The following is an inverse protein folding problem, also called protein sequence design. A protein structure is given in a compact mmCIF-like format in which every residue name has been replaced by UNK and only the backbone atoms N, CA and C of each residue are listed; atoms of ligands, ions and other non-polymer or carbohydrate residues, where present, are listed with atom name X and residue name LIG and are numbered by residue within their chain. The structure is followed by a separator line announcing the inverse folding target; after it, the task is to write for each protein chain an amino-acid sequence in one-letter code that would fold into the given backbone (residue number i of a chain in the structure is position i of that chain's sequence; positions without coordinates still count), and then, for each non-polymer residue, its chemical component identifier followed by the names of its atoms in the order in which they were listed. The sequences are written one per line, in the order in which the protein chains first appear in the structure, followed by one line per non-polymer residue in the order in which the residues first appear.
data_IF_771712835887
#
_entry.id   IF_771712835887
#
_cell.length_a   1.000
_cell.length_b   1.000
_cell.length_c   1.000
_cell.angle_alpha   90.00
_cell.angle_beta   90.00
_cell.angle_gamma   90.00
#
_symmetry.space_group_name_H-M   'P 1'
#
loop_
_entity.id
_entity.type
_entity.pdbx_description
1 polymer ?
#
# COMPACT_ATOMS: atom_id res chain seq x y z
N UNK A 1 -18.87 -7.84 40.96
CA UNK A 1 -18.86 -8.99 40.20
C UNK A 1 -19.48 -7.94 39.23
N UNK A 2 -20.30 -6.90 38.16
CA UNK A 2 -20.36 -6.24 37.28
C UNK A 2 -18.87 -5.52 36.66
N UNK A 3 -18.10 -4.81 37.65
CA UNK A 3 -17.08 -3.83 37.37
C UNK A 3 -16.16 -5.03 36.88
N UNK A 4 -15.85 -5.98 37.68
CA UNK A 4 -15.09 -7.30 37.52
C UNK A 4 -14.90 -8.15 36.22
N UNK A 5 -16.29 -8.18 36.20
CA UNK A 5 -16.60 -9.14 34.08
C UNK A 5 -16.21 -7.51 33.49
N UNK A 6 -16.48 -6.43 33.45
CA UNK A 6 -16.35 -5.58 32.44
C UNK A 6 -14.54 -5.10 32.15
N UNK A 7 -13.73 -5.51 33.52
CA UNK A 7 -12.88 -5.53 33.21
C UNK A 7 -11.74 -7.04 32.77
N UNK A 8 -12.43 -7.72 32.90
CA UNK A 8 -12.09 -9.12 32.25
C UNK A 8 -12.06 -8.98 31.00
N UNK A 9 -13.58 -8.90 29.90
CA UNK A 9 -14.10 -8.28 28.61
C UNK A 9 -13.01 -7.50 28.04
N UNK A 10 -12.45 -6.55 28.53
CA UNK A 10 -11.71 -5.19 28.44
C UNK A 10 -10.09 -5.66 27.82
N UNK A 11 -9.73 -6.75 29.26
CA UNK A 11 -8.41 -7.44 29.04
C UNK A 11 -8.70 -8.32 27.73
N UNK A 12 -9.60 -9.57 27.81
CA UNK A 12 -9.74 -10.12 26.55
C UNK A 12 -9.74 -9.74 25.14
N UNK A 13 -10.48 -8.20 24.92
CA UNK A 13 -10.61 -7.73 23.63
C UNK A 13 -9.57 -7.51 23.13
N UNK A 14 -8.33 -7.06 24.87
CA UNK A 14 -7.12 -6.12 24.18
C UNK A 14 -5.94 -7.34 23.27
N UNK A 15 -6.32 -8.61 23.96
CA UNK A 15 -5.13 -9.85 23.20
C UNK A 15 -5.98 -10.25 22.17
N UNK A 16 -7.30 -10.33 21.37
CA UNK A 16 -7.54 -10.48 20.26
C UNK A 16 -7.26 -10.55 18.92
N UNK A 17 -6.72 -9.11 18.59
CA UNK A 17 -6.02 -8.53 17.41
C UNK A 17 -4.89 -9.23 16.75
N UNK A 18 -4.09 -10.22 17.24
CA UNK A 18 -2.67 -10.21 16.55
C UNK A 18 -2.97 -11.18 15.41
N UNK A 19 -4.20 -12.31 15.52
CA UNK A 19 -3.85 -13.07 14.07
C UNK A 19 -4.44 -12.47 12.83
N UNK A 20 -5.10 -11.20 13.05
CA UNK A 20 -5.74 -10.26 11.98
C UNK A 20 -4.31 -9.45 11.07
N UNK A 21 -3.49 -9.40 11.57
CA UNK A 21 -2.14 -8.94 11.19
C UNK A 21 -1.17 -8.94 10.33
N UNK A 22 -1.44 -10.71 10.37
CA UNK A 22 -0.33 -11.07 9.57
C UNK A 22 -0.97 -11.18 7.54
N UNK A 23 -0.53 -10.22 7.35
CA UNK A 23 -0.87 -9.82 5.86
C UNK A 23 -0.12 -10.14 4.94
N UNK A 24 1.26 -10.99 5.06
CA UNK A 24 2.45 -11.50 3.95
C UNK A 24 1.83 -12.34 3.31
N UNK A 25 2.44 -11.88 2.11
CA UNK A 25 1.82 -12.97 0.78
C UNK A 25 2.99 -13.79 0.58
N UNK A 26 3.70 -14.93 -0.59
CA UNK A 26 4.78 -15.45 -0.94
C UNK A 26 5.59 -14.23 -1.39
N UNK A 27 6.80 -14.56 -1.26
CA UNK A 27 7.57 -13.68 -2.51
C UNK A 27 7.35 -12.48 -2.13
N UNK A 28 7.20 -11.93 -1.39
CA UNK A 28 6.52 -10.38 -0.80
C UNK A 28 7.76 -9.69 -0.47
N UNK A 29 7.82 -8.13 -0.65
CA UNK A 29 9.11 -7.33 -0.07
C UNK A 29 7.76 -6.38 0.92
N UNK A 30 7.54 -6.62 2.22
CA UNK A 30 6.85 -5.42 3.03
C UNK A 30 7.04 -4.24 2.23
N UNK A 31 5.93 -3.41 2.29
CA UNK A 31 5.65 -1.95 2.32
C UNK A 31 6.06 -1.57 3.51
N UNK A 32 6.33 -2.20 5.15
CA UNK A 32 6.42 -1.18 6.26
C UNK A 32 7.85 -1.10 6.65
N UNK A 33 8.17 -0.25 7.78
CA UNK A 33 10.01 -0.41 7.96
C UNK A 33 10.58 -1.83 7.78
N UNK A 34 10.37 -2.97 7.39
CA UNK A 34 11.24 -4.55 7.43
C UNK A 34 10.95 -4.22 5.76
N UNK A 35 10.88 -3.31 5.25
CA UNK A 35 10.95 -3.40 3.85
C UNK A 35 11.59 -2.26 2.93
N UNK A 36 12.30 -1.34 4.16
CA UNK A 36 13.29 -0.28 3.70
C UNK A 36 14.79 -0.59 3.19
N UNK A 37 15.31 -1.69 3.98
CA UNK A 37 16.63 -2.42 3.57
C UNK A 37 16.57 -3.20 2.44
N UNK A 38 15.51 -3.56 1.67
CA UNK A 38 15.47 -4.96 1.04
C UNK A 38 14.84 -4.38 -0.43
N UNK A 39 15.93 -4.79 -1.47
CA UNK A 39 15.95 -4.14 -2.79
C UNK A 39 15.04 -5.31 -3.55
N UNK A 40 14.91 -6.11 -3.36
CA UNK A 40 13.78 -7.34 -3.93
C UNK A 40 12.71 -8.35 -3.08
N UNK A 41 12.09 -8.89 -3.39
CA UNK A 41 12.08 -9.65 -2.88
C UNK A 41 12.67 -11.32 -2.42
N UNK A 42 11.87 -11.52 -1.37
CA UNK A 42 12.93 -13.08 -1.16
C UNK A 42 12.46 -14.21 -2.25
N UNK A 43 13.41 -14.97 -2.38
CA UNK A 43 13.31 -16.17 -3.67
C UNK A 43 13.05 -17.22 -2.66
N UNK A 44 12.97 -17.43 -1.08
CA UNK A 44 12.60 -18.25 -0.17
C UNK A 44 11.25 -18.31 0.12
N UNK A 45 10.85 -19.57 0.28
CA UNK A 45 9.30 -19.72 0.39
C UNK A 45 9.29 -19.69 1.88
N UNK A 46 9.01 -18.38 2.44
CA UNK A 46 8.81 -18.35 3.67
C UNK A 46 7.37 -18.79 4.56
N UNK A 47 6.12 -18.12 3.39
CA UNK A 47 5.28 -18.31 3.53
C UNK A 47 4.22 -19.08 3.29
N UNK A 48 3.56 -19.70 3.86
CA UNK A 48 2.44 -20.88 3.77
C UNK A 48 1.48 -20.71 2.53
N UNK A 49 1.01 -20.99 1.27
CA UNK A 49 -0.05 -20.99 0.62
C UNK A 49 -1.26 -21.27 1.10
N UNK A 50 -2.02 -20.58 1.55
CA UNK A 50 -3.35 -20.78 2.39
C UNK A 50 -4.43 -21.00 1.09
N UNK A 51 -4.46 -20.01 0.15
CA UNK A 51 -5.48 -19.94 -0.52
C UNK A 51 -5.39 -18.18 -1.21
N UNK A 52 -6.43 -17.95 -2.19
CA UNK A 52 -6.45 -17.01 -2.95
C UNK A 52 -6.56 -16.13 -1.42
N UNK A 53 -5.38 -14.75 -1.63
CA UNK A 53 -5.78 -13.82 -0.78
C UNK A 53 -5.08 -12.28 -1.26
N UNK A 54 -6.21 -11.63 -0.88
CA UNK A 54 -6.34 -10.30 -1.58
C UNK A 54 -5.83 -9.01 -0.32
N UNK A 55 -4.71 -8.31 -0.62
CA UNK A 55 -4.50 -7.17 0.52
C UNK A 55 -4.95 -6.34 -0.42
N UNK A 56 -5.55 -5.42 0.13
CA UNK A 56 -6.43 -3.70 -0.01
C UNK A 56 -5.25 -3.16 0.53
N UNK A 57 -4.73 -2.49 0.10
CA UNK A 57 -3.96 -0.74 0.36
C UNK A 57 -4.66 0.27 -0.23
N UNK A 58 -3.93 1.60 0.23
CA UNK A 58 -3.80 3.14 -0.13
C UNK A 58 -2.71 3.77 0.50
N UNK A 59 -2.20 4.61 -1.15
CA UNK A 59 -1.15 5.22 -0.28
C UNK A 59 -1.62 6.90 -1.14
N UNK A 60 -1.80 7.51 -0.31
CA UNK A 60 -2.24 9.40 0.09
C UNK A 60 -1.22 10.23 0.09
N UNK A 61 -1.15 11.00 -0.51
CA UNK A 61 0.31 12.64 -0.35
C UNK A 61 0.07 14.05 -0.46
N UNK A 62 -0.68 14.83 0.54
CA UNK A 62 -0.61 16.34 0.18
C UNK A 62 0.23 16.92 0.55
N UNK A 63 0.90 17.83 -0.35
CA UNK A 63 1.82 18.49 -0.53
C UNK A 63 1.27 19.83 -0.28
N UNK A 64 1.95 20.60 1.08
CA UNK A 64 1.82 22.67 1.24
C UNK A 64 3.19 22.76 0.59
N UNK A 65 2.40 23.78 -0.36
CA UNK A 65 3.68 24.73 -0.80
C UNK A 65 3.80 26.17 -1.32
N UNK A 66 4.85 26.64 -0.37
CA UNK A 66 4.99 28.22 -0.28
C UNK A 66 5.99 28.75 -1.38
N UNK A 67 5.90 29.10 -2.44
CA UNK A 67 6.85 29.55 -3.61
C UNK A 67 7.09 31.38 -3.48
N UNK A 68 8.42 31.49 -3.29
CA UNK A 68 8.70 32.94 -3.84
C UNK A 68 9.23 33.22 -5.09
N UNK A 69 8.93 34.10 -5.84
CA UNK A 69 9.06 34.52 -7.21
C UNK A 69 9.93 35.95 -6.93
N UNK A 70 11.16 35.91 -7.95
CA UNK A 70 11.77 37.21 -7.95
C UNK A 70 12.17 37.00 -9.80
N UNK A 71 12.86 39.00 -10.52
CA UNK A 71 12.98 38.83 -11.70
C UNK A 71 13.83 40.09 -11.73
N UNK A 72 14.38 40.39 -13.02
CA UNK A 72 15.20 41.69 -12.82
C UNK A 72 14.44 42.83 -13.12
N UNK A 73 13.09 42.91 -12.75
CA UNK A 73 11.88 44.15 -12.78
C UNK A 73 11.25 44.31 -13.99
N UNK A 74 11.95 43.81 -15.41
CA UNK A 74 11.26 43.89 -16.90
C UNK A 74 10.05 43.67 -16.70
N UNK A 75 9.15 42.62 -16.68
CA UNK A 75 7.96 42.29 -16.36
C UNK A 75 7.54 42.47 -15.20
N UNK A 76 6.39 42.73 -14.75
CA UNK A 76 5.92 42.51 -13.24
C UNK A 76 5.10 40.68 -12.87
N UNK A 77 5.83 40.61 -11.65
CA UNK A 77 5.67 39.37 -11.29
C UNK A 77 4.48 39.16 -10.61
N UNK A 78 3.43 38.03 -10.62
CA UNK A 78 2.55 37.78 -9.69
C UNK A 78 2.78 37.60 -8.21
N UNK A 79 1.95 37.68 -7.35
CA UNK A 79 2.18 37.62 -6.01
C UNK A 79 1.69 36.10 -5.84
N UNK A 80 2.45 34.94 -5.47
CA UNK A 80 2.24 33.93 -4.84
C UNK A 80 2.07 33.35 -3.97
N UNK A 81 0.59 32.50 -3.34
CA UNK A 81 0.55 32.26 -1.98
C UNK A 81 0.85 31.06 -1.55
N UNK A 82 0.84 30.63 -0.59
CA UNK A 82 0.96 29.65 0.12
C UNK A 82 -0.19 28.39 -0.51
N UNK A 83 -0.19 27.29 -0.56
CA UNK A 83 -1.13 26.16 -0.87
C UNK A 83 -1.03 24.87 -1.07
N UNK A 84 -2.21 24.15 -0.69
CA UNK A 84 -2.14 22.80 -1.35
C UNK A 84 -2.21 22.63 -2.34
N UNK A 85 -1.07 21.12 -3.23
CA UNK A 85 -1.44 21.16 -3.72
C UNK A 85 -2.60 20.05 -3.91
N UNK A 86 -3.15 19.57 -5.15
CA UNK A 86 -3.94 18.73 -5.61
C UNK A 86 -3.72 17.13 -4.98
N UNK A 87 -4.16 16.15 -4.16
CA UNK A 87 -3.70 15.35 -3.26
C UNK A 87 -3.38 14.45 -4.42
N UNK A 88 -2.76 13.38 -4.17
CA UNK A 88 -2.20 12.48 -5.03
C UNK A 88 -2.60 11.14 -4.09
N UNK A 89 -3.87 10.40 -4.66
CA UNK A 89 -4.40 8.79 -3.90
C UNK A 89 -4.03 8.01 -4.85
N UNK A 90 -3.67 6.67 -4.29
CA UNK A 90 -3.47 5.26 -5.17
C UNK A 90 -4.16 4.39 -4.45
N UNK A 91 -5.52 3.61 -5.06
CA UNK A 91 -5.62 2.29 -4.54
C UNK A 91 -4.49 0.98 -4.80
N UNK A 92 -3.74 0.44 -4.00
CA UNK A 92 -3.34 -1.34 -3.63
C UNK A 92 -4.31 -2.53 -3.81
N UNK A 93 -3.49 -2.94 -4.79
CA UNK A 93 -4.38 -4.40 -4.79
C UNK A 93 -3.09 -5.53 -4.80
N UNK A 94 -3.01 -5.93 -3.82
CA UNK A 94 -1.83 -7.21 -3.74
C UNK A 94 -3.03 -8.16 -3.67
N UNK A 95 -2.39 -9.51 -4.29
CA UNK A 95 -3.43 -10.94 -4.70
C UNK A 95 -2.30 -11.95 -4.83
N UNK A 96 -2.07 -12.91 -4.15
CA UNK A 96 -1.75 -13.95 -3.76
C UNK A 96 -2.86 -15.10 -4.85
N UNK A 97 -2.49 -15.33 -6.11
CA UNK A 97 -3.40 -15.93 -6.97
C UNK A 97 -3.06 -17.79 -6.79
N UNK A 98 -1.73 -17.95 -6.47
CA UNK A 98 -1.69 -19.67 -6.71
C UNK A 98 -0.23 -19.45 -6.08
N UNK A 99 0.31 -20.80 -5.39
CA UNK A 99 1.44 -21.12 -5.15
C UNK A 99 2.51 -20.58 -6.05
N UNK A 100 3.10 -19.59 -5.34
CA UNK A 100 4.22 -18.50 -6.49
C UNK A 100 3.57 -17.64 -7.16
N UNK A 101 2.36 -17.48 -7.28
CA UNK A 101 1.91 -16.84 -8.49
C UNK A 101 1.21 -15.36 -7.72
N UNK A 102 1.72 -14.25 -7.93
CA UNK A 102 1.04 -12.78 -7.16
C UNK A 102 1.06 -12.04 -8.50
N UNK A 103 -0.05 -10.78 -8.20
CA UNK A 103 -0.40 -9.97 -8.94
C UNK A 103 -0.31 -8.46 -7.87
N UNK A 104 0.24 -7.43 -8.63
CA UNK A 104 0.46 -5.78 -7.89
C UNK A 104 -0.57 -5.21 -8.65
N UNK A 105 -1.25 -4.79 -7.91
CA UNK A 105 -2.27 -3.64 -9.32
C UNK A 105 -2.40 -2.17 -8.40
N UNK A 106 -1.92 -1.45 -8.79
CA UNK A 106 -1.67 0.18 -8.57
C UNK A 106 -2.83 1.08 -9.46
N UNK A 107 -4.14 1.48 -8.64
CA UNK A 107 -4.95 2.31 -9.67
C UNK A 107 -4.71 3.85 -9.22
N UNK A 108 -4.58 4.78 -9.81
CA UNK A 108 -4.37 6.03 -9.73
C UNK A 108 -5.94 7.14 -9.60
N UNK A 109 -6.17 7.18 -7.90
CA UNK A 109 -7.63 7.21 -7.87
C UNK A 109 -8.17 9.22 -8.28
N UNK A 110 -6.87 9.74 -8.20
CA UNK A 110 -6.60 11.54 -7.93
C UNK A 110 -6.30 12.09 -9.38
N UNK A 111 -7.45 11.24 -10.19
CA UNK A 111 -6.94 11.88 -11.82
C UNK A 111 -7.13 13.04 -11.93
N UNK A 112 -6.51 13.62 -12.61
CA UNK A 112 -6.63 15.37 -13.23
C UNK A 112 -8.42 14.93 -14.28
N UNK A 113 -8.49 14.01 -14.70
CA UNK A 113 -9.90 13.89 -15.62
C UNK A 113 -10.59 13.27 -14.73
N UNK A 114 -11.76 13.93 -13.83
CA UNK A 114 -12.11 13.69 -12.34
C UNK A 114 -13.11 12.46 -13.20
N UNK A 115 -13.21 11.58 -13.62
CA UNK A 115 -14.53 10.36 -13.66
C UNK A 115 -13.93 8.84 -13.90
N UNK A 116 -12.77 8.80 -13.53
CA UNK A 116 -11.90 7.89 -14.08
C UNK A 116 -10.84 7.54 -13.59
N UNK A 117 -11.00 6.27 -12.47
CA UNK A 117 -9.70 5.99 -12.25
C UNK A 117 -8.55 5.31 -13.13
N UNK A 118 -6.98 5.63 -13.26
CA UNK A 118 -6.65 4.88 -14.14
C UNK A 118 -5.20 3.91 -13.80
N UNK A 119 -4.86 3.11 -14.47
CA UNK A 119 -4.29 1.78 -13.94
C UNK A 119 -2.69 2.80 -14.14
N UNK A 120 -2.31 3.07 -12.77
CA UNK A 120 -0.61 3.77 -12.68
C UNK A 120 0.82 2.84 -12.86
N UNK A 121 0.08 1.32 -12.57
CA UNK A 121 1.39 0.18 -12.43
C UNK A 121 0.21 -0.87 -12.21
N UNK A 122 1.82 -2.08 -12.05
CA UNK A 122 1.07 -2.86 -11.56
C UNK A 122 2.21 -4.62 -12.36
N UNK A 123 2.22 -5.43 -11.79
CA UNK A 123 3.06 -6.70 -12.82
C UNK A 123 2.66 -8.11 -11.43
N UNK A 124 2.77 -8.78 -12.63
CA UNK A 124 2.08 -9.97 -11.73
C UNK A 124 3.89 -10.91 -11.56
N UNK A 125 4.21 -11.61 -10.59
CA UNK A 125 4.99 -11.94 -11.02
C UNK A 125 5.09 -13.86 -10.71
N UNK A 126 6.25 -14.40 -11.38
CA UNK A 126 5.79 -15.96 -10.65
C UNK A 126 7.40 -16.61 -10.79
N UNK A 127 7.23 -16.97 -9.26
CA UNK A 127 8.23 -17.52 -8.66
C UNK A 127 8.16 -18.88 -8.22
N UNK A 128 6.77 -19.70 -9.05
CA UNK A 128 6.92 -21.41 -8.94
C UNK A 128 6.01 -21.51 -10.48
N UNK A 129 6.38 -22.50 -10.50
CA UNK A 129 5.49 -23.18 -11.94
C UNK A 129 4.70 -24.61 -11.71
N UNK A 130 4.30 -24.81 -10.38
CA UNK A 130 3.61 -25.70 -10.16
C UNK A 130 2.30 -26.01 -10.41
N UNK A 131 1.43 -25.02 -11.31
CA UNK A 131 0.17 -25.00 -11.68
C UNK A 131 0.66 -25.65 -13.32
N UNK A 132 1.48 -25.50 -13.68
CA UNK A 132 2.48 -26.70 -14.89
C UNK A 132 2.39 -27.56 -14.73
N UNK A 133 3.53 -28.47 -13.88
CA UNK A 133 3.39 -29.40 -13.21
C UNK A 133 3.93 -29.29 -11.77
N UNK A 134 3.72 -30.03 -11.24
CA UNK A 134 4.11 -30.49 -9.53
C UNK A 134 5.69 -30.80 -9.89
N UNK A 135 6.43 -29.80 -9.52
CA UNK A 135 8.13 -30.39 -8.56
C UNK A 135 7.58 -31.42 -7.53
#
# INVERSE_FOLDING_TARGET
MRKTIIASLLIAGLFAPSFAQERDLQFWRPNDKRGVNTFESSKLDTVEYEGLRVRIGGANTLQFQALEASNSGAVAIFDLGPNFNLATSNLDLDVQLYPGLRMHLRTYLSSRHHAQPYVKGGYMQVDRLDFIQPG
#
